data_IF_858585600759
#
_entry.id   IF_858585600759
#
_cell.length_a   1.000
_cell.length_b   1.000
_cell.length_c   1.000
_cell.angle_alpha   90.00
_cell.angle_beta   90.00
_cell.angle_gamma   90.00
#
_symmetry.space_group_name_H-M   'P 1'
#
loop_
_entity.id
_entity.type
_entity.pdbx_description
1 polymer ?
#
# COMPACT_ATOMS: atom_id res chain seq x y z
N UNK A 1 -42.94 -27.24 -8.10
CA UNK A 1 -42.17 -26.07 -6.79
C UNK A 1 -41.49 -25.02 -7.82
N UNK A 2 -42.08 -24.27 -8.34
CA UNK A 2 -40.95 -23.18 -9.21
C UNK A 2 -40.17 -22.65 -8.37
N UNK A 3 -38.90 -23.44 -8.88
CA UNK A 3 -37.58 -23.05 -7.82
C UNK A 3 -36.70 -22.12 -8.95
N UNK A 4 -37.15 -22.23 -10.23
CA UNK A 4 -36.71 -20.97 -11.39
C UNK A 4 -37.25 -19.34 -11.35
N UNK A 5 -38.67 -19.82 -11.13
CA UNK A 5 -39.36 -18.28 -11.11
C UNK A 5 -39.31 -17.34 -9.98
N UNK A 6 -39.05 -17.79 -8.52
CA UNK A 6 -38.42 -17.29 -7.81
C UNK A 6 -37.00 -16.41 -7.47
N UNK A 7 -35.92 -17.54 -8.11
CA UNK A 7 -34.52 -17.18 -8.45
C UNK A 7 -34.08 -15.56 -9.44
N UNK A 8 -35.32 -16.19 -10.66
CA UNK A 8 -34.86 -15.13 -12.17
C UNK A 8 -35.63 -13.77 -11.11
N UNK A 9 -36.79 -14.25 -10.16
CA UNK A 9 -36.85 -12.58 -9.34
C UNK A 9 -36.42 -11.83 -8.66
N UNK A 10 -35.50 -12.78 -7.73
CA UNK A 10 -34.25 -12.09 -6.74
C UNK A 10 -33.20 -11.69 -7.94
N UNK A 11 -33.03 -12.73 -8.89
CA UNK A 11 -32.03 -11.58 -10.21
C UNK A 11 -32.74 -10.24 -10.61
N UNK A 12 -33.61 -10.31 -10.78
CA UNK A 12 -34.54 -8.96 -11.21
C UNK A 12 -33.99 -7.51 -10.49
N UNK A 13 -34.39 -8.01 -9.19
CA UNK A 13 -34.58 -7.61 -7.87
C UNK A 13 -32.82 -6.60 -7.53
N UNK A 14 -31.70 -8.04 -7.87
CA UNK A 14 -30.44 -7.29 -7.29
C UNK A 14 -29.98 -6.78 -8.45
N UNK A 15 -30.47 -6.56 -9.92
CA UNK A 15 -30.11 -6.10 -11.14
C UNK A 15 -30.52 -3.92 -11.08
N UNK A 16 -31.93 -4.63 -10.48
CA UNK A 16 -32.43 -3.23 -9.73
C UNK A 16 -31.45 -2.63 -8.93
N UNK A 17 -31.20 -2.72 -7.77
CA UNK A 17 -30.44 -2.25 -7.00
C UNK A 17 -29.27 -1.77 -7.23
N UNK A 18 -28.68 -2.62 -7.98
CA UNK A 18 -27.42 -2.66 -8.36
C UNK A 18 -27.71 -1.51 -9.87
N UNK A 19 -28.83 -0.89 -10.30
CA UNK A 19 -28.47 -0.04 -11.53
C UNK A 19 -29.14 1.16 -10.25
N UNK A 20 -29.72 1.39 -9.46
CA UNK A 20 -30.21 2.05 -8.62
C UNK A 20 -28.74 2.86 -7.68
N UNK A 21 -27.69 1.91 -7.17
CA UNK A 21 -26.77 2.13 -6.66
C UNK A 21 -25.81 2.62 -7.35
N UNK A 22 -25.62 2.13 -8.60
CA UNK A 22 -24.75 2.72 -9.88
C UNK A 22 -25.16 4.72 -10.14
N UNK A 23 -26.49 4.61 -10.42
CA UNK A 23 -27.20 5.91 -10.40
C UNK A 23 -26.93 7.19 -9.35
N UNK A 24 -26.90 6.89 -8.18
CA UNK A 24 -26.33 7.57 -7.13
C UNK A 24 -25.00 7.55 -6.89
N UNK A 25 -24.35 6.68 -7.40
CA UNK A 25 -22.23 6.77 -7.04
C UNK A 25 -22.14 7.67 -8.67
N UNK A 26 -22.62 7.62 -9.85
CA UNK A 26 -21.88 8.32 -10.67
C UNK A 26 -22.98 9.53 -10.35
N UNK A 27 -23.89 10.53 -9.70
CA UNK A 27 -24.43 11.46 -9.37
C UNK A 27 -23.27 12.19 -8.18
N UNK A 28 -23.19 11.46 -7.79
CA UNK A 28 -22.65 11.40 -6.67
C UNK A 28 -20.74 12.08 -7.27
N UNK A 29 -20.50 11.10 -7.71
CA UNK A 29 -19.21 11.39 -8.29
C UNK A 29 -19.57 12.57 -9.06
N UNK A 30 -20.05 13.15 -10.22
CA UNK A 30 -20.48 14.47 -11.10
C UNK A 30 -20.33 14.99 -10.27
N UNK A 31 -20.77 15.43 -9.00
CA UNK A 31 -21.29 16.60 -8.08
C UNK A 31 -19.71 16.63 -7.62
N UNK A 32 -19.15 15.17 -7.01
CA UNK A 32 -17.73 15.87 -6.43
C UNK A 32 -16.74 16.59 -7.44
N UNK A 33 -16.50 15.53 -9.52
CA UNK A 33 -16.49 16.16 -9.89
C UNK A 33 -16.21 18.00 -10.20
N UNK A 34 -17.72 18.21 -10.11
CA UNK A 34 -17.82 19.86 -10.35
C UNK A 34 -17.20 20.57 -9.31
N UNK A 35 -17.08 19.69 -7.95
CA UNK A 35 -16.61 21.02 -7.25
C UNK A 35 -15.02 20.86 -6.68
N UNK A 36 -13.95 20.02 -7.03
CA UNK A 36 -13.03 19.41 -6.74
C UNK A 36 -12.11 19.33 -8.40
N UNK A 37 -12.73 19.42 -9.59
CA UNK A 37 -12.38 19.60 -10.52
C UNK A 37 -12.02 17.85 -10.97
N UNK A 38 -11.69 17.57 -12.32
CA UNK A 38 -11.29 16.71 -12.78
C UNK A 38 -9.38 16.88 -12.94
N UNK A 39 -8.43 15.96 -12.45
CA UNK A 39 -7.07 15.54 -12.90
C UNK A 39 -7.58 14.47 -13.75
N UNK A 40 -7.71 14.36 -15.19
CA UNK A 40 -7.68 12.77 -15.63
C UNK A 40 -6.30 12.45 -16.03
N UNK A 41 -5.68 11.86 -15.07
CA UNK A 41 -4.69 10.43 -15.54
C UNK A 41 -4.77 10.34 -16.74
N UNK A 42 -4.29 10.79 -17.75
CA UNK A 42 -3.54 10.31 -18.98
C UNK A 42 -2.13 9.39 -19.10
N UNK A 43 -2.47 8.44 -20.13
CA UNK A 43 -0.88 7.65 -20.09
C UNK A 43 -0.38 8.43 -20.45
N UNK A 44 0.72 9.08 -19.96
CA UNK A 44 1.97 9.79 -20.72
C UNK A 44 2.96 8.61 -21.46
N UNK A 45 3.14 7.78 -21.06
CA UNK A 45 4.11 6.64 -21.91
C UNK A 45 3.57 5.73 -21.59
N UNK A 46 4.19 4.44 -22.50
CA UNK A 46 4.59 3.03 -22.25
C UNK A 46 6.04 2.37 -22.15
N UNK A 47 6.70 2.29 -20.81
CA UNK A 47 7.77 1.55 -21.16
C UNK A 47 8.28 0.42 -20.49
N UNK A 48 8.83 -0.44 -21.09
CA UNK A 48 9.77 -1.49 -20.20
C UNK A 48 10.40 -1.82 -19.24
N UNK A 49 10.79 -2.23 -18.32
CA UNK A 49 11.74 -1.97 -17.52
C UNK A 49 12.29 -3.71 -17.91
N UNK A 50 13.54 -4.02 -17.66
CA UNK A 50 13.98 -5.05 -18.18
C UNK A 50 15.57 -5.25 -16.88
N UNK A 51 14.62 -7.07 -16.29
CA UNK A 51 15.56 -7.32 -15.35
C UNK A 51 16.36 -8.47 -15.52
N UNK A 52 17.70 -8.61 -14.99
CA UNK A 52 18.25 -9.86 -15.52
C UNK A 52 17.83 -10.92 -14.48
N UNK A 53 16.51 -11.49 -13.88
CA UNK A 53 16.16 -12.70 -13.55
C UNK A 53 14.65 -12.35 -13.50
N UNK A 54 13.94 -13.71 -14.06
CA UNK A 54 12.35 -13.45 -14.17
C UNK A 54 12.24 -13.66 -12.64
N UNK A 55 11.13 -12.42 -12.39
CA UNK A 55 11.14 -11.99 -10.60
C UNK A 55 9.33 -11.57 -11.26
N UNK A 56 9.02 -11.65 -9.69
CA UNK A 56 8.01 -10.83 -9.97
C UNK A 56 8.18 -9.03 -9.03
N UNK A 57 6.90 -8.45 -9.88
CA UNK A 57 7.17 -7.28 -9.81
C UNK A 57 6.68 -6.86 -8.53
N UNK A 58 7.33 -6.00 -7.69
CA UNK A 58 6.95 -5.35 -6.20
C UNK A 58 6.06 -4.40 -5.65
N UNK A 59 7.35 -3.25 -6.03
CA UNK A 59 7.08 -1.86 -6.25
C UNK A 59 8.08 -1.31 -6.40
N UNK A 60 7.88 0.22 -6.83
CA UNK A 60 8.81 1.53 -7.83
C UNK A 60 8.82 3.01 -6.96
N UNK A 61 9.24 2.88 -6.76
CA UNK A 61 9.24 4.64 -6.40
C UNK A 61 10.55 5.09 -6.91
N UNK A 62 10.11 6.71 -6.89
CA UNK A 62 11.08 7.43 -7.51
C UNK A 62 11.85 8.28 -6.38
N UNK A 63 13.46 8.31 -6.39
CA UNK A 63 14.09 8.79 -5.47
C UNK A 63 15.21 9.52 -5.83
N UNK A 64 15.38 10.67 -5.89
CA UNK A 64 15.92 11.82 -6.36
C UNK A 64 15.32 11.99 -8.02
N UNK A 65 16.77 11.81 -8.78
CA UNK A 65 16.61 11.34 -10.51
C UNK A 65 16.41 10.33 -10.72
N UNK A 66 16.64 9.24 -10.11
CA UNK A 66 16.60 7.66 -10.06
C UNK A 66 15.21 6.91 -9.83
N UNK A 67 14.70 6.09 -10.56
CA UNK A 67 13.74 5.16 -10.14
C UNK A 67 14.19 4.05 -9.67
N UNK A 68 13.66 3.59 -8.28
CA UNK A 68 14.16 2.16 -7.53
C UNK A 68 13.21 1.21 -7.53
N UNK A 69 13.57 0.10 -8.75
CA UNK A 69 12.30 -0.58 -8.72
C UNK A 69 12.83 -1.90 -8.17
N UNK A 70 12.01 -2.42 -7.26
CA UNK A 70 12.03 -3.64 -6.39
C UNK A 70 10.98 -4.94 -6.79
N UNK A 71 11.91 -6.30 -6.60
CA UNK A 71 11.00 -7.70 -7.14
C UNK A 71 11.71 -8.66 -6.24
N UNK A 72 10.61 -9.22 -6.07
CA UNK A 72 11.13 -10.68 -5.62
C UNK A 72 11.50 -12.04 -6.72
N UNK A 73 12.92 -12.23 -6.77
CA UNK A 73 13.18 -13.52 -7.03
C UNK A 73 12.94 -14.92 -6.81
N UNK A 74 12.77 -16.28 -7.37
CA UNK A 74 12.84 -17.40 -6.44
C UNK A 74 13.66 -17.66 -7.35
N UNK A 75 15.13 -17.86 -6.04
CA UNK A 75 16.24 -18.29 -6.18
C UNK A 75 16.34 -19.66 -6.00
N UNK A 76 16.15 -20.32 -7.18
CA UNK A 76 16.27 -21.96 -7.19
C UNK A 76 17.92 -22.15 -6.71
N UNK A 77 19.04 -22.08 -7.00
CA UNK A 77 20.25 -22.32 -6.93
C UNK A 77 21.46 -21.62 -6.48
N UNK A 78 21.09 -20.49 -6.12
CA UNK A 78 22.00 -19.88 -5.49
C UNK A 78 21.89 -19.52 -3.96
N UNK A 79 22.68 -19.58 -3.22
CA UNK A 79 22.56 -19.88 -2.02
C UNK A 79 22.46 -18.56 -1.51
N UNK A 80 23.00 -16.96 -1.93
CA UNK A 80 22.63 -15.67 -0.96
C UNK A 80 21.91 -14.78 -2.09
N UNK A 81 21.13 -14.07 -1.35
CA UNK A 81 20.34 -13.12 -2.08
C UNK A 81 21.38 -11.64 -2.41
N UNK A 82 21.98 -10.95 -3.01
CA UNK A 82 22.39 -10.00 -3.63
C UNK A 82 21.21 -9.06 -3.34
N UNK A 83 22.12 -7.74 -3.35
CA UNK A 83 21.00 -6.70 -3.63
C UNK A 83 20.95 -6.46 -4.99
N UNK A 84 21.67 -6.67 -6.57
CA UNK A 84 21.00 -7.20 -7.38
C UNK A 84 19.82 -7.75 -7.77
N UNK A 85 19.71 -8.70 -7.03
CA UNK A 85 18.80 -9.91 -7.18
C UNK A 85 16.95 -9.18 -6.72
N UNK A 86 16.97 -7.86 -6.06
CA UNK A 86 16.36 -7.66 -5.25
C UNK A 86 15.82 -6.19 -5.66
N UNK A 87 16.87 -5.24 -6.25
CA UNK A 87 16.73 -4.24 -7.05
C UNK A 87 17.78 -3.61 -8.35
N UNK A 88 16.77 -2.93 -8.76
CA UNK A 88 17.05 -2.39 -10.16
C UNK A 88 16.61 -0.98 -9.86
N UNK A 89 17.95 -0.11 -10.45
CA UNK A 89 17.80 1.23 -10.58
C UNK A 89 17.79 1.62 -12.21
N UNK A 90 16.90 2.40 -12.26
CA UNK A 90 16.31 3.02 -14.10
C UNK A 90 16.51 4.69 -13.48
N UNK A 91 17.38 5.12 -14.95
CA UNK A 91 16.82 6.48 -15.31
C UNK A 91 15.96 6.94 -16.18
N UNK A 92 14.66 7.76 -15.76
CA UNK A 92 13.69 8.42 -16.69
C UNK A 92 14.48 9.40 -17.71
N UNK A 93 14.37 9.25 -18.78
CA UNK A 93 14.43 10.22 -20.00
C UNK A 93 13.41 10.73 -20.52
N UNK A 94 13.14 11.64 -20.97
CA UNK A 94 12.11 12.56 -21.99
C UNK A 94 11.12 12.47 -21.44
N UNK A 95 9.93 12.77 -22.52
CA UNK A 95 8.68 13.08 -22.05
C UNK A 95 7.75 12.21 -23.05
N UNK A 96 6.34 12.15 -22.82
CA UNK A 96 5.50 11.25 -23.74
C UNK A 96 6.01 10.40 -24.01
N UNK A 97 5.77 10.47 -25.66
CA UNK A 97 6.22 9.61 -27.06
C UNK A 97 8.32 8.92 -26.91
N UNK A 98 8.87 10.06 -26.36
CA UNK A 98 10.28 10.08 -26.04
C UNK A 98 10.55 9.75 -25.03
N UNK A 99 9.88 9.35 -23.89
CA UNK A 99 10.37 8.85 -22.70
C UNK A 99 10.82 7.32 -22.51
N UNK A 100 12.31 7.28 -22.51
CA UNK A 100 13.32 6.14 -22.23
C UNK A 100 13.33 6.08 -21.29
N UNK A 101 13.63 4.55 -20.30
CA UNK A 101 13.84 3.96 -18.99
C UNK A 101 15.28 3.17 -19.09
N UNK A 102 16.41 3.60 -18.67
CA UNK A 102 17.90 3.82 -18.87
C UNK A 102 18.01 2.59 -17.46
N UNK A 103 18.57 1.44 -17.54
CA UNK A 103 19.21 0.67 -16.32
C UNK A 103 20.53 1.86 -15.75
N UNK A 104 20.66 1.71 -14.62
CA UNK A 104 21.85 2.65 -14.07
C UNK A 104 22.36 1.45 -13.15
N UNK A 105 23.57 1.26 -13.05
CA UNK A 105 24.37 0.27 -12.32
C UNK A 105 24.22 0.86 -11.01
N UNK A 106 24.45 -0.44 -10.09
CA UNK A 106 24.02 -0.25 -8.56
C UNK A 106 25.55 0.09 -7.83
N UNK A 107 26.50 0.03 -8.40
CA UNK A 107 27.73 0.18 -8.22
C UNK A 107 27.89 1.67 -8.29
N UNK A 108 28.43 2.47 -7.09
CA UNK A 108 28.53 3.86 -6.91
C UNK A 108 26.99 4.43 -6.27
N UNK A 109 26.01 3.71 -6.32
CA UNK A 109 24.82 3.89 -5.78
C UNK A 109 24.34 3.64 -4.14
N UNK A 110 23.68 4.44 -3.77
CA UNK A 110 23.22 4.42 -2.22
C UNK A 110 22.90 2.74 -1.96
N UNK A 111 22.59 2.18 -2.55
CA UNK A 111 22.14 0.67 -2.59
C UNK A 111 23.59 -0.24 -2.85
N UNK A 112 24.91 0.24 -2.97
CA UNK A 112 26.44 0.12 -2.60
C UNK A 112 26.74 0.80 -1.37
N UNK A 113 26.16 1.09 -0.17
CA UNK A 113 26.56 1.85 0.41
C UNK A 113 27.37 0.15 1.54
N UNK A 114 28.03 0.39 1.94
CA UNK A 114 28.57 -0.89 2.67
C UNK A 114 28.04 -1.38 3.97
N UNK A 115 27.95 -0.49 4.49
CA UNK A 115 26.58 -0.61 5.96
C UNK A 115 25.51 -1.07 5.40
N UNK A 116 24.76 -0.18 4.29
CA UNK A 116 23.16 -1.53 3.94
C UNK A 116 23.22 -2.48 3.27
N UNK A 117 24.77 -2.64 2.87
CA UNK A 117 25.28 -4.43 2.05
C UNK A 117 25.29 -5.19 3.14
N UNK A 118 25.90 -5.18 4.33
CA UNK A 118 26.13 -5.40 5.26
C UNK A 118 24.78 -6.34 6.15
N UNK A 119 24.00 -5.21 6.46
CA UNK A 119 22.67 -5.31 7.27
C UNK A 119 21.67 -5.93 6.22
N UNK A 120 21.61 -5.45 4.75
CA UNK A 120 21.08 -6.56 3.77
C UNK A 120 21.67 -8.24 3.64
N UNK A 121 22.49 -8.00 3.65
CA UNK A 121 22.69 -9.62 3.91
C UNK A 121 22.70 -10.35 5.08
N UNK A 122 22.97 -9.54 6.20
CA UNK A 122 22.48 -10.12 7.52
C UNK A 122 20.72 -10.53 7.28
N UNK A 123 19.60 -9.54 7.33
CA UNK A 123 18.38 -9.93 7.13
C UNK A 123 18.12 -11.53 5.92
N UNK A 124 18.62 -11.29 4.99
CA UNK A 124 18.67 -12.36 3.99
C UNK A 124 19.21 -13.83 4.89
N UNK A 125 20.44 -13.53 5.84
CA UNK A 125 20.92 -15.18 6.80
C UNK A 125 20.18 -15.77 7.53
N UNK A 126 19.34 -14.41 8.33
CA UNK A 126 18.78 -14.57 9.71
C UNK A 126 17.31 -14.83 9.16
N UNK A 127 16.89 -14.83 7.80
CA UNK A 127 15.19 -14.40 7.96
C UNK A 127 14.94 -15.06 6.69
N UNK A 128 14.75 -16.63 6.73
CA UNK A 128 14.80 -17.45 5.18
C UNK A 128 13.66 -17.20 4.42
N UNK A 129 12.40 -16.50 5.87
CA UNK A 129 11.24 -16.63 4.38
C UNK A 129 11.32 -14.49 4.40
N UNK A 130 12.22 -13.66 4.10
CA UNK A 130 12.48 -12.69 3.82
C UNK A 130 11.82 -12.35 2.13
N UNK A 131 10.81 -11.81 1.85
CA UNK A 131 10.22 -10.77 0.48
C UNK A 131 10.54 -9.62 0.89
N UNK A 132 10.89 -8.72 -0.34
CA UNK A 132 10.47 -7.08 -0.22
C UNK A 132 9.05 -6.83 -0.35
N UNK A 133 8.06 -5.98 0.25
CA UNK A 133 6.76 -5.63 0.80
C UNK A 133 7.04 -4.23 0.28
N UNK A 134 7.50 -3.59 0.26
CA UNK A 134 6.76 -2.37 0.02
C UNK A 134 8.35 -1.69 -0.55
N UNK A 135 8.69 -0.44 -1.52
CA UNK A 135 9.36 0.79 -1.29
C UNK A 135 8.21 2.15 -1.59
N UNK A 136 8.84 3.06 -0.14
CA UNK A 136 8.44 4.13 0.49
C UNK A 136 9.19 5.09 0.34
N UNK A 137 9.21 6.43 -0.16
CA UNK A 137 9.35 8.00 0.09
C UNK A 137 8.34 8.02 1.12
N UNK A 138 9.29 8.87 2.12
CA UNK A 138 7.72 9.00 3.12
C UNK A 138 8.61 10.42 3.93
N UNK A 139 8.30 11.97 3.54
CA UNK A 139 9.02 13.16 3.59
C UNK A 139 10.62 13.32 3.23
N UNK A 140 11.84 13.19 4.05
CA UNK A 140 13.36 12.72 4.02
C UNK A 140 13.78 11.50 3.87
N UNK A 141 12.84 10.43 3.87
CA UNK A 141 13.11 9.24 4.28
C UNK A 141 13.05 8.06 3.44
N UNK A 142 13.71 7.21 2.28
CA UNK A 142 13.36 6.21 2.20
C UNK A 142 13.24 4.61 2.32
N UNK A 143 11.93 4.05 2.88
CA UNK A 143 12.15 3.08 3.45
C UNK A 143 11.63 1.98 2.52
N UNK A 144 13.12 1.23 3.00
CA UNK A 144 13.16 -0.60 2.37
C UNK A 144 12.11 -1.40 3.27
N UNK A 145 10.86 -1.88 3.24
CA UNK A 145 9.68 -2.88 3.76
C UNK A 145 10.24 -3.97 3.60
N UNK A 146 10.67 -4.56 3.86
CA UNK A 146 10.83 -6.42 4.06
C UNK A 146 10.15 -6.99 4.91
N UNK A 147 9.20 -8.16 4.78
CA UNK A 147 8.46 -8.99 5.70
C UNK A 147 9.39 -10.08 5.57
N UNK A 148 9.63 -10.50 7.35
CA UNK A 148 10.37 -11.42 7.75
C UNK A 148 9.75 -12.87 8.21
N UNK A 149 8.61 -12.71 8.42
CA UNK A 149 7.56 -13.70 8.60
C UNK A 149 6.46 -13.85 8.27
N UNK A 150 5.28 -14.68 8.83
CA UNK A 150 3.74 -14.89 8.36
C UNK A 150 3.02 -13.81 8.87
N UNK A 151 3.50 -13.03 10.24
CA UNK A 151 2.72 -12.01 10.84
C UNK A 151 2.97 -10.92 10.32
N UNK A 152 1.87 -10.09 10.34
CA UNK A 152 1.98 -8.59 9.60
C UNK A 152 2.65 -7.61 10.72
N UNK A 153 3.18 -8.30 11.56
CA UNK A 153 4.44 -7.49 12.29
C UNK A 153 5.60 -7.97 12.14
N UNK A 154 5.69 -8.63 11.36
CA UNK A 154 7.39 -9.56 11.02
C UNK A 154 7.83 -8.46 10.18
N UNK A 155 8.06 -7.54 10.44
CA UNK A 155 9.12 -6.54 9.18
C UNK A 155 10.18 -6.32 9.74
N UNK A 156 11.24 -5.69 8.82
CA UNK A 156 11.98 -5.21 9.03
C UNK A 156 12.84 -4.13 7.87
N UNK A 157 12.93 -2.88 8.12
CA UNK A 157 12.64 -1.58 7.40
C UNK A 157 13.84 -0.86 7.40
N UNK A 158 14.28 -0.89 6.16
CA UNK A 158 15.92 -0.08 6.16
C UNK A 158 15.17 1.27 6.08
N UNK A 159 16.31 2.67 6.54
CA UNK A 159 15.99 4.00 6.36
C UNK A 159 17.15 4.35 5.51
N UNK A 160 17.16 5.11 4.63
CA UNK A 160 17.74 5.76 3.87
C UNK A 160 17.15 7.55 4.03
N UNK A 161 18.15 8.56 4.78
CA UNK A 161 17.74 9.77 4.39
C UNK A 161 18.04 10.29 3.24
N UNK A 162 17.43 11.86 2.68
CA UNK A 162 17.18 11.84 1.71
C UNK A 162 17.61 13.23 1.39
N UNK A 163 18.54 13.75 1.28
CA UNK A 163 18.81 15.35 1.63
C UNK A 163 18.07 16.12 0.42
N UNK A 164 18.51 17.95 0.43
CA UNK A 164 17.68 18.80 -0.60
C UNK A 164 18.22 18.63 -1.91
N UNK A 165 19.15 18.00 -1.97
CA UNK A 165 19.97 17.45 -3.51
C UNK A 165 19.40 16.57 -4.21
N UNK A 166 18.99 15.95 -3.23
CA UNK A 166 18.22 14.63 -3.32
C UNK A 166 19.61 13.10 -3.45
N UNK A 167 20.87 13.68 -2.32
CA UNK A 167 21.46 12.34 -2.05
C UNK A 167 20.78 11.73 -1.17
N UNK A 168 21.02 10.20 -1.37
CA UNK A 168 20.62 9.37 -0.30
C UNK A 168 21.71 8.33 0.15
N UNK A 169 21.24 8.72 1.50
CA UNK A 169 22.08 7.81 2.86
C UNK A 169 21.72 7.17 3.28
N UNK A 170 22.14 6.01 3.42
CA UNK A 170 21.53 4.70 4.77
C UNK A 170 22.23 4.85 6.05
N UNK A 171 20.87 4.73 6.52
CA UNK A 171 20.88 5.44 8.53
C UNK A 171 20.77 4.05 8.93
N UNK A 172 19.98 3.36 9.04
CA UNK A 172 20.14 1.82 9.62
C UNK A 172 18.63 0.89 9.00
N UNK A 173 18.45 0.05 10.06
CA UNK A 173 17.34 -1.36 9.45
C UNK A 173 16.54 -1.11 10.60
N UNK A 174 16.50 -0.31 11.55
CA UNK A 174 15.63 0.03 12.56
C UNK A 174 14.01 1.15 12.29
N UNK A 175 13.81 1.04 10.98
CA UNK A 175 12.51 1.74 10.37
C UNK A 175 11.10 1.66 10.59
N UNK A 176 11.08 0.63 11.55
CA UNK A 176 9.45 -0.05 11.82
C UNK A 176 8.25 1.19 12.00
N UNK A 177 9.14 2.06 12.67
CA UNK A 177 8.39 2.93 13.56
C UNK A 177 8.01 4.24 12.62
N UNK A 178 9.21 3.87 11.28
CA UNK A 178 8.48 5.54 10.08
C UNK A 178 7.57 4.96 9.28
N UNK A 179 7.86 3.46 9.30
CA UNK A 179 6.85 2.74 8.40
C UNK A 179 5.32 2.87 8.67
N UNK A 180 4.98 4.19 9.34
CA UNK A 180 3.21 4.42 9.46
C UNK A 180 2.32 4.93 8.41
N UNK A 181 1.57 4.17 7.95
CA UNK A 181 0.35 4.25 6.51
C UNK A 181 -0.37 5.20 6.67
N UNK A 182 -0.53 6.09 6.00
CA UNK A 182 -1.52 7.54 6.58
C UNK A 182 -2.48 6.55 6.72
N UNK A 183 -3.44 7.25 7.60
CA UNK A 183 -5.03 7.34 8.36
C UNK A 183 -6.11 6.94 6.51
N UNK A 184 -6.80 5.85 6.92
CA UNK A 184 -7.24 5.08 6.23
C UNK A 184 -8.38 6.14 5.74
N UNK A 185 -8.93 7.10 6.67
CA UNK A 185 -10.24 7.47 7.23
C UNK A 185 -9.98 9.16 7.56
N UNK A 186 -10.51 9.80 6.98
CA UNK A 186 -10.05 11.43 7.26
C UNK A 186 -10.97 11.86 8.59
N UNK A 187 -11.13 10.87 9.78
CA UNK A 187 -11.76 11.26 11.01
C UNK A 187 -10.71 9.93 12.09
N UNK A 188 -10.77 10.54 12.78
CA UNK A 188 -10.33 9.92 14.16
C UNK A 188 -10.99 9.04 15.09
N UNK A 189 -10.63 7.00 14.90
CA UNK A 189 -11.61 6.44 15.39
C UNK A 189 -11.28 7.09 17.29
N UNK A 190 -12.87 7.04 17.55
CA UNK A 190 -12.74 7.54 18.92
C UNK A 190 -13.00 6.43 19.21
N UNK A 191 -12.26 5.70 20.52
CA UNK A 191 -12.66 4.57 21.46
C UNK A 191 -13.79 4.87 21.56
N UNK A 192 -15.47 4.10 21.76
CA UNK A 192 -16.45 3.80 23.25
C UNK A 192 -15.82 3.46 24.50
N UNK A 193 -15.95 4.52 25.48
CA UNK A 193 -15.46 4.33 26.45
C UNK A 193 -16.89 3.65 28.04
N UNK A 194 -16.58 3.75 28.75
CA UNK A 194 -17.09 3.14 29.62
C UNK A 194 -18.67 3.90 29.89
N UNK A 195 -18.29 5.56 29.79
CA UNK A 195 -19.39 6.09 30.02
C UNK A 195 -20.25 6.55 28.89
N UNK A 196 -20.10 6.20 27.94
CA UNK A 196 -21.49 5.72 26.91
C UNK A 196 -21.90 4.45 26.89
N UNK A 197 -21.79 3.61 27.40
CA UNK A 197 -22.63 2.47 27.60
C UNK A 197 -23.52 2.67 29.10
N UNK A 198 -24.70 2.34 28.36
CA UNK A 198 -25.72 2.09 29.18
C UNK A 198 -26.17 1.22 29.26
N UNK A 199 -26.52 0.75 30.71
CA UNK A 199 -26.67 -0.20 30.99
C UNK A 199 -28.42 -0.73 31.53
N UNK A 200 -29.14 -1.45 31.64
CA UNK A 200 -30.38 -2.02 31.79
C UNK A 200 -31.33 -2.71 30.91
N UNK A 201 -32.40 -2.48 31.00
CA UNK A 201 -33.56 -3.10 30.31
C UNK A 201 -33.46 -3.41 28.68
N UNK A 202 -32.78 -2.05 28.28
CA UNK A 202 -32.06 -1.37 26.49
C UNK A 202 -31.07 -1.31 26.59
N UNK A 203 -30.10 -1.88 26.91
CA UNK A 203 -28.41 -1.54 27.14
C UNK A 203 -27.94 -1.48 25.31
N UNK A 204 -27.37 -0.03 25.60
CA UNK A 204 -27.10 0.31 24.04
C UNK A 204 -26.35 1.39 24.65
N UNK A 205 -25.02 1.78 23.35
CA UNK A 205 -23.71 2.24 23.14
C UNK A 205 -24.43 4.23 22.87
N UNK A 206 -24.80 4.72 23.81
CA UNK A 206 -24.91 6.29 23.42
C UNK A 206 -23.69 6.72 23.00
N UNK A 207 -23.94 7.37 21.78
CA UNK A 207 -22.95 8.25 20.77
C UNK A 207 -23.58 9.69 20.91
N UNK A 208 -22.44 10.55 21.67
CA UNK A 208 -22.63 11.82 21.06
C UNK A 208 -24.69 12.25 22.17
N UNK A 209 -25.34 11.59 22.81
CA UNK A 209 -26.33 11.75 23.03
C UNK A 209 -27.20 11.98 21.27
N UNK A 210 -27.02 11.45 20.43
CA UNK A 210 -27.82 11.36 18.98
C UNK A 210 -27.54 10.19 18.46
N UNK A 211 -26.87 8.95 18.56
CA UNK A 211 -27.06 7.74 17.92
C UNK A 211 -27.15 7.08 19.33
N UNK A 212 -27.76 5.77 19.03
CA UNK A 212 -28.15 4.56 19.72
C UNK A 212 -27.69 3.72 19.06
N UNK A 213 -26.79 2.92 19.71
CA UNK A 213 -26.61 1.69 19.30
C UNK A 213 -26.42 0.32 20.33
N UNK A 214 -27.92 -0.46 19.50
CA UNK A 214 -27.85 -1.61 20.71
C UNK A 214 -27.48 -3.00 19.73
N UNK A 215 -26.55 -4.14 20.17
CA UNK A 215 -26.61 -5.56 19.56
C UNK A 215 -27.01 -6.25 20.76
N UNK A 216 -28.48 -6.33 20.76
CA UNK A 216 -28.71 -7.51 22.02
C UNK A 216 -29.39 -8.40 20.97
N UNK A 217 -29.70 -9.56 21.38
CA UNK A 217 -30.71 -10.33 20.83
C UNK A 217 -30.44 -11.19 19.81
N UNK A 218 -28.80 -10.87 19.37
CA UNK A 218 -28.46 -11.19 18.27
C UNK A 218 -28.96 -9.98 16.61
N UNK A 219 -29.43 -9.17 17.36
CA UNK A 219 -29.51 -8.05 15.93
C UNK A 219 -28.70 -6.85 16.17
N UNK A 220 -28.58 -6.21 15.40
CA UNK A 220 -27.60 -4.70 15.18
C UNK A 220 -29.14 -3.72 14.88
N UNK A 221 -28.96 -2.81 15.82
CA UNK A 221 -30.23 -1.47 15.99
C UNK A 221 -28.96 -0.40 15.95
N UNK A 222 -29.37 0.69 14.84
CA UNK A 222 -29.11 1.54 15.03
C UNK A 222 -29.93 2.40 15.11
N UNK A 223 -30.46 3.44 16.28
CA UNK A 223 -31.61 4.62 16.56
C UNK A 223 -30.63 6.05 16.64
N UNK A 224 -31.63 6.58 16.08
CA UNK A 224 -31.25 8.28 15.91
C UNK A 224 -32.40 9.31 16.54
#
# INVERSE_FOLDING_TARGET
MDLSGSLDLLRKRLAGLAGTLRERSETLNQQRLAVYGRVEPRLAARLSARTEHNCLARDLVRVGDCLLFGYNVHIGLKQQTQVEDVFCLYQLSGDGSAAELTPLPLTGSFLAQPRFVADFRELYTYYRATTLDMLRVAGDKLLLVFRTGSQAADRRVFRFGIDRNGQVEYIDNRGERDHVLPPTHDFEWINVGREQHVLGRHPHVNILDTIFVETVGGDLTVKI
#
